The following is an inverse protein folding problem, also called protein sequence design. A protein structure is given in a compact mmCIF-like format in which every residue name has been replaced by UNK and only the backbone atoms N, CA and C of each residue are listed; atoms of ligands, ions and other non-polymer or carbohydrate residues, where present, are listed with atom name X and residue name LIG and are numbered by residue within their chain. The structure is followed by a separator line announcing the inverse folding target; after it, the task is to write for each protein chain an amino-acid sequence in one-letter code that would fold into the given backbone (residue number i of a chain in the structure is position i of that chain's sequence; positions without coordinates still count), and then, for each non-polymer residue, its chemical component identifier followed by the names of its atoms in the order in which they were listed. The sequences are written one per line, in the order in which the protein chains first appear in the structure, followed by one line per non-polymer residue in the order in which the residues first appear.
data_IF_860232331141
#
_entry.id   IF_860232331141
#
_cell.length_a   1.000
_cell.length_b   1.000
_cell.length_c   1.000
_cell.angle_alpha   90.00
_cell.angle_beta   90.00
_cell.angle_gamma   90.00
#
_symmetry.space_group_name_H-M   'P 1'
#
loop_
_entity.id
_entity.type
_entity.pdbx_description
1 polymer ?
#
# COMPACT_ATOMS: atom_id res chain seq x y z
N UNK A 1 -29.91 -29.65 48.71
CA UNK A 1 -28.91 -30.63 47.66
C UNK A 1 -29.28 -29.65 46.70
N UNK A 2 -29.24 -28.40 46.20
CA UNK A 2 -29.83 -28.07 44.82
C UNK A 2 -28.74 -28.17 43.54
N UNK A 3 -29.00 -28.95 42.62
CA UNK A 3 -27.86 -29.19 41.88
C UNK A 3 -27.47 -27.92 40.88
N UNK A 4 -26.04 -28.09 41.13
CA UNK A 4 -25.37 -26.67 40.11
C UNK A 4 -25.55 -27.24 38.35
N UNK A 5 -26.53 -27.52 37.75
CA UNK A 5 -26.63 -27.88 36.68
C UNK A 5 -26.38 -26.75 35.79
N UNK A 6 -25.44 -26.68 34.72
CA UNK A 6 -25.70 -25.57 33.34
C UNK A 6 -24.98 -24.83 33.43
N UNK A 7 -23.78 -24.25 33.63
CA UNK A 7 -23.12 -23.12 32.86
C UNK A 7 -22.16 -23.47 32.08
N UNK A 8 -21.89 -24.93 31.68
CA UNK A 8 -20.67 -25.32 31.07
C UNK A 8 -20.48 -25.60 29.18
N UNK A 9 -22.61 -26.05 29.11
CA UNK A 9 -23.05 -26.17 27.77
C UNK A 9 -22.99 -25.03 26.94
N UNK A 10 -22.98 -23.87 27.78
CA UNK A 10 -23.59 -22.45 27.54
C UNK A 10 -22.36 -22.23 26.53
N UNK A 11 -20.71 -22.50 27.51
CA UNK A 11 -19.89 -21.85 27.05
C UNK A 11 -19.12 -22.89 25.84
N UNK A 12 -19.62 -23.97 25.84
CA UNK A 12 -18.75 -24.60 24.49
C UNK A 12 -19.84 -24.05 23.37
N UNK A 13 -20.74 -24.09 23.75
CA UNK A 13 -21.81 -23.37 22.58
C UNK A 13 -21.08 -22.77 21.63
N UNK A 14 -20.75 -21.67 22.68
CA UNK A 14 -19.96 -20.21 22.03
C UNK A 14 -18.24 -20.18 21.75
N UNK A 15 -17.99 -20.90 22.27
CA UNK A 15 -16.44 -21.12 21.61
C UNK A 15 -17.08 -21.83 20.29
N UNK A 16 -17.93 -23.00 20.00
CA UNK A 16 -17.77 -23.46 19.09
C UNK A 16 -18.18 -22.50 17.78
N UNK A 17 -19.27 -21.87 18.37
CA UNK A 17 -19.89 -20.71 16.93
C UNK A 17 -18.68 -19.58 16.88
N UNK A 18 -17.82 -19.43 18.12
CA UNK A 18 -16.54 -18.10 17.63
C UNK A 18 -15.70 -18.92 16.59
N UNK A 19 -15.50 -20.39 17.08
CA UNK A 19 -14.47 -21.25 15.79
C UNK A 19 -14.78 -21.05 14.62
N UNK A 20 -16.44 -21.55 14.38
CA UNK A 20 -16.70 -21.16 12.99
C UNK A 20 -16.83 -20.25 12.36
N UNK A 21 -17.37 -18.88 13.02
CA UNK A 21 -17.01 -17.75 12.46
C UNK A 21 -15.48 -17.26 12.03
N UNK A 22 -14.57 -17.83 13.11
CA UNK A 22 -12.83 -17.57 12.52
C UNK A 22 -12.77 -18.31 11.38
N UNK A 23 -13.56 -19.12 11.07
CA UNK A 23 -12.95 -20.48 9.75
C UNK A 23 -13.90 -19.73 8.34
N UNK A 24 -15.11 -19.68 8.68
CA UNK A 24 -15.76 -18.36 8.19
C UNK A 24 -14.95 -17.28 7.03
N UNK A 25 -14.64 -15.80 8.64
CA UNK A 25 -14.64 -14.89 7.88
C UNK A 25 -12.63 -15.27 7.29
N UNK A 26 -12.02 -15.85 7.47
CA UNK A 26 -10.35 -16.63 7.25
C UNK A 26 -10.96 -17.06 5.36
N UNK A 27 -12.05 -18.10 5.41
CA UNK A 27 -11.94 -18.54 3.90
C UNK A 27 -12.42 -17.84 3.24
N UNK A 28 -13.53 -16.60 3.61
CA UNK A 28 -13.89 -15.42 3.02
C UNK A 28 -12.25 -14.36 2.30
N UNK A 29 -11.24 -14.67 3.31
CA UNK A 29 -10.40 -13.53 3.06
C UNK A 29 -9.88 -14.19 2.17
N UNK A 30 -9.06 -15.95 2.04
CA UNK A 30 -8.64 -16.67 1.29
C UNK A 30 -9.47 -16.11 -0.44
N UNK A 31 -10.57 -16.59 -0.73
CA UNK A 31 -11.24 -16.32 -1.56
C UNK A 31 -11.06 -14.67 -2.41
N UNK A 32 -11.40 -14.05 -1.93
CA UNK A 32 -11.19 -12.48 -1.76
C UNK A 32 -9.61 -12.32 -2.88
N UNK A 33 -8.46 -12.94 -1.80
CA UNK A 33 -7.14 -12.81 -2.18
C UNK A 33 -6.72 -13.32 -3.39
N UNK A 34 -7.60 -14.83 -4.03
CA UNK A 34 -7.92 -15.41 -5.05
C UNK A 34 -8.18 -15.08 -6.25
N UNK A 35 -9.30 -14.39 -6.19
CA UNK A 35 -9.89 -13.92 -6.74
C UNK A 35 -8.90 -12.60 -7.36
N UNK A 36 -8.56 -11.64 -6.58
CA UNK A 36 -8.24 -10.70 -6.57
C UNK A 36 -6.87 -10.80 -7.50
N UNK A 37 -6.34 -11.12 -6.62
CA UNK A 37 -5.00 -11.62 -7.42
C UNK A 37 -4.91 -12.13 -8.57
N UNK A 38 -5.74 -13.43 -9.47
CA UNK A 38 -6.07 -14.10 -10.16
C UNK A 38 -6.20 -12.92 -11.78
N UNK A 39 -7.41 -11.50 -11.01
CA UNK A 39 -7.28 -10.49 -12.15
C UNK A 39 -6.31 -9.95 -11.76
N UNK A 40 -5.39 -9.48 -11.26
CA UNK A 40 -4.42 -8.83 -10.93
C UNK A 40 -3.02 -9.28 -11.78
N UNK A 41 -2.94 -10.35 -11.68
CA UNK A 41 -1.21 -11.31 -11.53
C UNK A 41 -0.25 -10.33 -12.70
N UNK A 42 -0.73 -10.60 -13.52
CA UNK A 42 0.17 -9.64 -15.25
C UNK A 42 0.13 -8.17 -14.65
N UNK A 43 -0.80 -7.21 -13.97
CA UNK A 43 -0.63 -5.84 -13.95
C UNK A 43 0.45 -5.47 -12.69
N UNK A 44 0.62 -6.59 -11.75
CA UNK A 44 1.42 -6.66 -10.47
C UNK A 44 2.70 -6.76 -11.15
N UNK A 45 2.92 -7.95 -12.21
CA UNK A 45 4.20 -7.81 -12.84
C UNK A 45 5.30 -6.76 -13.20
N UNK A 46 3.65 -6.20 -14.26
CA UNK A 46 3.99 -4.84 -15.02
C UNK A 46 4.44 -3.87 -13.95
N UNK A 47 4.00 -3.65 -12.84
CA UNK A 47 3.98 -2.33 -11.96
C UNK A 47 5.69 -2.90 -11.35
N UNK A 48 5.39 -3.93 -11.35
CA UNK A 48 6.65 -4.31 -10.38
C UNK A 48 7.73 -4.24 -11.22
N UNK A 49 8.08 -4.28 -12.21
CA UNK A 49 8.73 -4.03 -13.44
C UNK A 49 9.38 -2.66 -14.03
N UNK A 50 7.96 -1.96 -13.86
CA UNK A 50 7.97 -0.14 -14.22
C UNK A 50 8.70 0.43 -12.48
N UNK A 51 8.29 -0.03 -12.00
CA UNK A 51 9.15 0.32 -10.04
C UNK A 51 10.67 -0.09 -10.42
N UNK A 52 11.11 -1.33 -10.86
CA UNK A 52 12.38 -2.00 -10.72
C UNK A 52 13.12 -0.49 -11.41
N UNK A 53 12.64 -0.74 -12.55
CA UNK A 53 13.56 0.52 -13.50
C UNK A 53 13.67 1.59 -12.91
N UNK A 54 12.69 2.47 -12.35
CA UNK A 54 12.56 4.02 -11.52
C UNK A 54 13.73 3.90 -10.52
N UNK A 55 13.86 2.54 -9.59
CA UNK A 55 15.02 2.40 -8.39
C UNK A 55 15.93 2.11 -9.18
N UNK A 56 16.30 1.05 -10.30
CA UNK A 56 17.33 1.62 -10.98
C UNK A 56 18.18 2.67 -11.63
N UNK A 57 17.19 3.86 -12.07
CA UNK A 57 17.54 5.22 -12.06
C UNK A 57 17.53 6.14 -11.01
N UNK A 58 17.65 5.50 -9.94
CA UNK A 58 17.61 6.40 -8.60
C UNK A 58 16.39 7.03 -8.17
N UNK A 59 15.05 6.86 -8.49
CA UNK A 59 14.40 7.24 -8.14
C UNK A 59 14.05 7.00 -6.86
N UNK A 60 13.04 8.05 -6.41
CA UNK A 60 12.42 7.80 -4.74
C UNK A 60 10.77 7.72 -5.26
N UNK A 61 10.37 6.31 -4.35
CA UNK A 61 9.10 5.94 -4.14
C UNK A 61 8.18 6.99 -3.10
N UNK A 62 6.85 7.79 -3.55
CA UNK A 62 6.40 8.73 -2.64
C UNK A 62 4.65 8.46 -2.30
N UNK A 63 4.49 8.25 -1.27
CA UNK A 63 3.44 7.28 -1.01
C UNK A 63 2.42 8.07 -0.16
N UNK A 64 1.08 7.88 -0.45
CA UNK A 64 0.17 8.78 -0.04
C UNK A 64 -1.35 8.31 0.10
N UNK A 65 -2.49 8.58 0.80
CA UNK A 65 -3.16 8.22 1.67
C UNK A 65 -4.07 9.32 2.27
N UNK A 66 -4.98 9.45 2.70
CA UNK A 66 -5.59 10.20 3.48
C UNK A 66 -6.58 9.02 4.77
N UNK A 67 -6.71 9.21 6.10
CA UNK A 67 -7.42 8.79 7.09
C UNK A 67 -6.50 7.05 6.93
N UNK A 68 -7.51 6.16 6.84
CA UNK A 68 -6.95 4.63 7.48
C UNK A 68 -5.64 4.56 6.34
N UNK A 69 -5.89 5.01 5.32
CA UNK A 69 -5.33 4.76 3.80
C UNK A 69 -3.64 5.19 4.06
N UNK A 70 -3.28 6.42 5.03
CA UNK A 70 -2.33 7.18 5.64
C UNK A 70 -1.30 6.19 6.36
N UNK A 71 -1.99 4.94 7.13
CA UNK A 71 -1.31 3.77 7.53
C UNK A 71 -0.67 3.19 6.61
N UNK A 72 -1.47 2.64 6.12
CA UNK A 72 -0.54 1.95 4.67
C UNK A 72 0.16 2.52 3.85
N UNK A 73 -0.01 3.74 3.76
CA UNK A 73 1.27 4.71 3.28
C UNK A 73 2.41 4.57 3.68
N UNK A 74 2.02 4.73 5.16
CA UNK A 74 3.15 4.62 6.05
C UNK A 74 3.94 3.51 6.37
N UNK A 75 2.97 2.28 6.32
CA UNK A 75 3.28 1.05 6.53
C UNK A 75 4.49 0.55 5.01
N UNK A 76 3.96 0.79 3.77
CA UNK A 76 4.57 0.65 2.68
C UNK A 76 5.89 1.22 2.53
N UNK A 77 5.95 2.66 3.08
CA UNK A 77 7.64 3.36 2.82
C UNK A 77 8.77 2.84 3.94
N UNK A 78 8.12 2.58 5.02
CA UNK A 78 9.07 2.00 5.73
C UNK A 78 9.51 0.27 5.36
N UNK A 79 8.75 -0.61 4.80
CA UNK A 79 8.80 -1.23 4.01
C UNK A 79 10.16 -1.42 2.46
N UNK A 80 10.22 -0.64 2.26
CA UNK A 80 11.30 -0.20 1.30
C UNK A 80 12.20 0.44 2.16
N UNK A 81 12.32 1.33 2.81
CA UNK A 81 13.33 1.48 3.41
C UNK A 81 14.13 0.80 4.56
N UNK A 82 13.63 0.27 5.13
CA UNK A 82 13.86 -0.80 6.58
C UNK A 82 13.63 -2.48 6.30
N UNK A 83 14.12 -2.83 5.19
CA UNK A 83 13.59 -4.16 4.37
C UNK A 83 13.39 -4.81 5.62
N UNK A 84 12.32 -5.60 5.37
CA UNK A 84 12.18 -6.96 7.02
C UNK A 84 13.06 -7.98 6.72
N UNK A 85 13.50 -8.68 5.50
CA UNK A 85 13.90 -9.28 5.11
C UNK A 85 15.47 -9.34 4.78
N UNK A 86 16.15 -10.30 5.47
CA UNK A 86 17.77 -10.25 5.63
C UNK A 86 18.07 -10.07 3.67
N UNK A 87 19.23 -9.40 3.32
CA UNK A 87 19.84 -9.02 2.33
C UNK A 87 19.15 -8.38 1.28
N UNK A 88 17.78 -8.07 1.44
CA UNK A 88 17.90 -6.87 0.38
C UNK A 88 17.71 -5.28 0.83
N UNK A 89 17.67 -5.04 -0.46
CA UNK A 89 18.97 -3.90 0.00
C UNK A 89 17.42 -2.41 0.33
N UNK A 90 17.84 -1.55 1.17
CA UNK A 90 17.23 -0.12 0.96
C UNK A 90 16.67 0.56 0.08
N UNK A 91 15.32 1.15 -0.12
CA UNK A 91 15.10 1.78 -1.55
C UNK A 91 14.73 3.35 -0.85
N UNK A 92 14.77 4.09 -1.63
CA UNK A 92 14.64 5.55 -1.22
C UNK A 92 12.80 5.87 -0.94
N UNK A 93 12.08 5.87 -0.04
CA UNK A 93 10.91 6.21 -0.20
C UNK A 93 10.32 6.81 0.88
N UNK A 94 9.16 7.22 1.15
CA UNK A 94 8.38 8.46 1.95
C UNK A 94 7.01 8.13 1.95
N UNK A 95 6.36 8.18 2.80
CA UNK A 95 5.14 8.51 3.33
C UNK A 95 4.91 10.34 3.20
N UNK A 96 3.96 10.57 2.41
CA UNK A 96 3.56 12.16 2.25
C UNK A 96 2.97 12.44 3.86
N UNK A 97 2.57 11.58 4.88
CA UNK A 97 1.88 11.49 5.85
C UNK A 97 2.55 11.70 7.20
N UNK A 98 3.96 11.22 6.80
CA UNK A 98 5.12 11.25 8.00
C UNK A 98 5.37 12.80 8.79
N UNK A 99 5.20 13.99 8.10
CA UNK A 99 5.83 15.13 8.40
C UNK A 99 4.14 16.03 8.97
N UNK A 100 3.65 15.93 10.27
CA UNK A 100 3.32 15.97 10.99
C UNK A 100 3.07 17.86 10.75
N UNK A 101 3.97 18.36 10.66
CA UNK A 101 4.09 20.10 11.00
C UNK A 101 3.47 20.25 9.16
N UNK A 102 4.08 19.61 8.71
CA UNK A 102 3.76 20.09 7.02
C UNK A 102 2.36 19.82 6.81
N UNK A 103 2.06 18.25 6.65
CA UNK A 103 0.22 18.04 6.75
C UNK A 103 -0.31 19.30 7.19
N UNK A 104 -0.39 19.50 8.73
CA UNK A 104 -1.30 20.30 9.54
C UNK A 104 -1.17 21.85 8.90
N UNK A 105 0.02 22.02 8.91
CA UNK A 105 0.07 23.31 8.02
C UNK A 105 -0.51 24.06 6.75
N UNK A 106 -0.16 22.86 5.62
CA UNK A 106 -1.12 22.63 4.43
C UNK A 106 -2.49 22.79 4.74
N UNK A 107 -3.07 21.93 6.02
CA UNK A 107 -4.50 21.31 6.05
C UNK A 107 -5.41 22.71 7.11
N UNK A 108 -4.23 23.46 7.79
CA UNK A 108 -4.97 25.16 7.80
C UNK A 108 -5.00 26.02 6.66
N UNK A 109 -4.24 25.89 6.16
CA UNK A 109 -4.76 26.59 4.76
C UNK A 109 -6.12 26.75 4.15
N UNK A 110 -6.27 28.13 2.94
CA UNK A 110 -7.08 27.85 2.19
C UNK A 110 -7.53 26.52 1.53
N UNK A 111 -6.71 25.81 0.74
CA UNK A 111 -6.80 25.13 0.55
C UNK A 111 -5.98 23.82 0.79
N UNK A 112 -7.16 23.07 1.18
CA UNK A 112 -6.75 22.08 2.37
C UNK A 112 -6.48 20.53 1.18
N UNK A 113 -7.19 20.69 -0.31
CA UNK A 113 -6.65 19.37 -0.78
C UNK A 113 -5.52 19.11 -1.91
N UNK A 114 -4.66 20.54 -1.06
CA UNK A 114 -3.59 20.88 -1.66
C UNK A 114 -2.66 19.52 -1.22
N UNK A 115 -2.87 18.89 0.17
CA UNK A 115 -1.67 18.32 1.15
C UNK A 115 -1.01 17.30 0.06
N UNK A 116 -1.56 16.56 -0.51
CA UNK A 116 -0.41 15.68 -1.29
C UNK A 116 0.34 16.45 -2.62
N UNK A 117 -0.86 17.09 -3.47
CA UNK A 117 -0.55 17.68 -4.83
C UNK A 117 1.15 18.93 -4.42
N UNK A 118 0.87 19.73 -3.17
CA UNK A 118 2.12 20.71 -2.90
C UNK A 118 3.13 19.67 -2.15
N UNK A 119 2.99 18.49 -1.84
CA UNK A 119 4.48 18.20 -0.98
C UNK A 119 4.91 17.39 -2.58
N UNK A 120 4.29 16.44 -3.46
CA UNK A 120 4.92 15.99 -4.33
C UNK A 120 5.62 17.59 -5.36
N UNK A 121 4.54 18.25 -5.49
CA UNK A 121 5.02 19.86 -6.67
C UNK A 121 6.57 19.80 -6.17
N UNK A 122 6.50 20.03 -4.82
CA UNK A 122 8.05 20.69 -3.72
C UNK A 122 9.50 19.27 -4.03
N UNK A 123 8.72 17.86 -3.39
CA UNK A 123 9.80 17.28 -3.31
C UNK A 123 10.24 16.28 -4.43
N UNK A 124 9.23 16.04 -5.14
CA UNK A 124 8.78 14.75 -6.50
C UNK A 124 9.66 15.59 -7.64
N UNK A 125 10.09 14.40 -8.34
CA UNK A 125 10.78 14.93 -9.66
C UNK A 125 10.63 13.36 -10.72
N UNK A 126 11.07 14.67 -11.96
CA UNK A 126 10.83 13.32 -13.27
C UNK A 126 11.90 12.20 -12.93
N UNK A 127 10.56 11.10 -13.12
CA UNK A 127 11.16 10.05 -13.04
C UNK A 127 11.50 9.10 -11.71
N UNK A 128 11.06 9.80 -10.51
CA UNK A 128 10.09 9.42 -9.52
C UNK A 128 9.14 8.44 -9.49
N UNK A 129 8.52 7.92 -8.49
CA UNK A 129 7.28 7.16 -8.28
C UNK A 129 6.18 7.69 -7.40
N UNK A 130 5.22 7.70 -7.37
CA UNK A 130 3.77 8.18 -6.74
C UNK A 130 2.78 7.38 -6.57
N UNK A 131 2.63 6.52 -5.19
CA UNK A 131 1.82 5.62 -5.01
C UNK A 131 0.91 6.29 -4.20
N UNK A 132 -0.57 6.07 -4.15
CA UNK A 132 -1.63 6.21 -3.81
C UNK A 132 -2.07 5.22 -3.07
N UNK A 133 -2.61 5.04 -2.17
CA UNK A 133 -3.83 4.45 -1.51
C UNK A 133 -4.84 5.37 -1.38
N UNK A 134 -6.43 4.80 -1.51
CA UNK A 134 -7.61 5.80 -1.96
C UNK A 134 -9.17 4.75 -1.56
N UNK A 135 -10.04 5.33 -0.80
CA UNK A 135 -11.36 4.93 -0.66
C UNK A 135 -12.08 5.52 -2.08
N UNK A 136 -12.62 4.68 -2.58
CA UNK A 136 -13.95 5.28 -3.14
C UNK A 136 -15.02 5.82 -3.10
N UNK A 137 -15.55 6.80 -3.30
CA UNK A 137 -15.50 7.96 -4.60
C UNK A 137 -13.77 8.99 -3.71
N UNK A 138 -13.03 8.47 -4.45
CA UNK A 138 -11.48 9.30 -4.32
C UNK A 138 -11.96 10.50 -4.04
N UNK A 139 -10.96 10.54 -2.90
CA UNK A 139 -11.22 12.31 -2.29
C UNK A 139 -9.94 12.88 -3.49
N UNK A 140 -10.48 14.87 -2.94
CA UNK A 140 -10.14 15.43 -3.91
C UNK A 140 -8.64 15.43 -4.15
N UNK A 141 -7.97 15.85 -2.48
CA UNK A 141 -6.76 15.60 -1.87
C UNK A 141 -6.15 14.82 -2.80
N UNK A 142 -6.58 13.17 -3.12
CA UNK A 142 -5.80 11.99 -3.22
C UNK A 142 -5.88 12.38 -5.58
N UNK A 143 -6.94 12.73 -5.39
CA UNK A 143 -6.63 12.93 -6.95
C UNK A 143 -5.78 13.72 -7.22
N UNK A 144 -5.93 15.08 -6.61
CA UNK A 144 -5.11 16.38 -6.96
C UNK A 144 -3.21 15.75 -7.10
N UNK A 145 -3.18 14.28 -6.04
CA UNK A 145 -1.85 14.25 -5.66
C UNK A 145 -1.57 13.53 -7.04
N UNK A 146 -2.44 12.63 -7.53
CA UNK A 146 -2.36 11.85 -8.45
C UNK A 146 -1.97 12.67 -10.05
N UNK A 147 -3.02 13.58 -10.12
CA UNK A 147 -2.00 15.03 -11.51
C UNK A 147 -1.18 15.37 -11.29
N UNK A 148 -0.74 15.86 -10.24
CA UNK A 148 0.51 16.58 -10.10
C UNK A 148 1.57 16.02 -10.08
N UNK A 149 1.52 14.48 -10.18
CA UNK A 149 2.77 13.58 -9.95
C UNK A 149 2.96 13.19 -11.41
N UNK A 150 1.51 12.78 -11.91
CA UNK A 150 1.73 12.75 -13.63
C UNK A 150 2.11 13.95 -14.38
N UNK A 151 2.38 15.34 -13.61
CA UNK A 151 2.02 16.26 -14.51
C UNK A 151 3.96 16.56 -14.10
N UNK A 152 4.28 16.05 -13.33
CA UNK A 152 5.93 16.24 -13.16
C UNK A 152 6.94 14.63 -13.91
N UNK A 153 5.64 13.88 -14.62
CA UNK A 153 6.80 12.90 -15.16
C UNK A 153 7.30 11.46 -14.60
N UNK A 154 6.16 11.43 -12.96
CA UNK A 154 6.61 10.09 -12.21
C UNK A 154 5.87 9.20 -12.65
N UNK A 155 6.27 7.91 -12.42
CA UNK A 155 5.28 6.77 -12.19
C UNK A 155 4.35 6.84 -11.44
N UNK A 156 2.94 6.63 -11.99
CA UNK A 156 1.66 6.98 -10.73
C UNK A 156 1.35 5.48 -11.01
N UNK A 157 1.16 5.44 -9.36
CA UNK A 157 0.10 3.68 -8.95
C UNK A 157 -1.04 4.27 -8.31
N UNK A 158 -1.89 3.61 -8.27
CA UNK A 158 -3.09 3.29 -7.41
C UNK A 158 -3.76 2.51 -7.04
N UNK A 159 -4.25 2.18 -5.90
CA UNK A 159 -4.78 1.06 -5.26
C UNK A 159 -5.87 1.40 -4.78
N UNK A 160 -7.15 1.14 -4.70
CA UNK A 160 -8.36 1.39 -4.90
C UNK A 160 -9.02 0.95 -4.03
N UNK A 161 -10.31 1.34 -3.42
CA UNK A 161 -11.36 0.29 -2.20
C UNK A 161 -12.42 0.44 -3.13
N UNK A 162 -12.46 -0.50 -4.20
CA UNK A 162 -13.59 -0.16 -5.15
C UNK A 162 -12.91 0.02 -6.64
N UNK A 163 -14.27 -0.02 -7.85
CA UNK A 163 -13.68 0.29 -9.27
C UNK A 163 -13.70 1.93 -8.97
N UNK A 164 -12.20 2.27 -9.97
CA UNK A 164 -12.47 3.64 -10.70
C UNK A 164 -13.72 4.07 -11.32
N UNK A 165 -14.06 5.12 -10.99
CA UNK A 165 -15.49 5.91 -11.77
C UNK A 165 -14.97 6.13 -13.23
N UNK A 166 -13.53 5.88 -13.43
CA UNK A 166 -13.02 6.28 -14.90
C UNK A 166 -11.85 7.77 -14.51
N UNK A 167 -11.10 7.83 -14.98
CA UNK A 167 -10.25 9.18 -15.31
C UNK A 167 -9.29 9.57 -14.31
N UNK A 168 -9.19 8.51 -13.49
CA UNK A 168 -7.52 8.91 -12.26
C UNK A 168 -6.38 8.94 -13.78
N UNK A 169 -5.38 10.19 -13.42
CA UNK A 169 -4.37 9.85 -13.94
C UNK A 169 -3.38 9.09 -13.35
N UNK A 170 -3.49 7.85 -13.42
CA UNK A 170 -2.26 6.40 -13.44
C UNK A 170 -1.83 5.87 -14.36
N UNK A 171 -0.30 5.09 -14.30
CA UNK A 171 0.12 4.33 -15.25
C UNK A 171 -0.72 2.99 -14.77
N UNK A 172 -0.80 2.53 -13.39
CA UNK A 172 -1.05 1.40 -12.89
C UNK A 172 -2.53 1.42 -12.05
N UNK A 173 -3.47 0.64 -11.92
CA UNK A 173 -4.34 0.91 -10.89
C UNK A 173 -4.89 -0.47 -10.71
N UNK A 174 -5.08 -0.78 -9.52
CA UNK A 174 -5.64 -2.23 -8.94
C UNK A 174 -6.53 -1.71 -7.71
N UNK A 175 -7.73 -2.52 -8.44
CA UNK A 175 -9.30 -2.12 -7.97
C UNK A 175 -9.55 -3.04 -7.05
N UNK A 176 -10.01 -2.72 -5.80
CA UNK A 176 -10.07 -3.77 -4.86
C UNK A 176 -11.96 -3.70 -4.63
N UNK A 177 -12.63 -4.80 -5.76
CA UNK A 177 -14.29 -4.97 -5.73
C UNK A 177 -14.42 -6.14 -4.20
N UNK A 178 -14.20 -5.18 -2.96
CA UNK A 178 -14.69 -5.85 -1.39
C UNK A 178 -15.38 -5.10 -0.91
N UNK A 179 -16.61 -5.62 -0.33
CA UNK A 179 -17.32 -4.72 0.59
C UNK A 179 -16.99 -4.13 1.48
N UNK A 180 -16.06 -5.57 2.07
CA UNK A 180 -15.78 -5.25 3.57
C UNK A 180 -14.00 -5.00 3.68
N UNK A 181 -14.12 -2.98 4.47
CA UNK A 181 -12.91 -2.54 4.32
C UNK A 181 -11.98 -2.82 4.64
N UNK A 182 -12.06 -4.07 5.70
CA UNK A 182 -10.70 -4.60 6.70
C UNK A 182 -9.95 -5.63 5.30
N UNK A 183 -10.87 -6.39 4.38
CA UNK A 183 -10.39 -7.47 3.89
C UNK A 183 -9.93 -6.68 2.45
N UNK A 184 -10.26 -4.82 2.34
CA UNK A 184 -9.82 -4.58 1.29
C UNK A 184 -8.44 -4.09 1.51
N UNK A 185 -8.44 -4.08 2.74
CA UNK A 185 -7.25 -3.20 3.15
C UNK A 185 -5.76 -4.18 3.58
N UNK A 186 -6.37 -5.64 3.56
CA UNK A 186 -5.33 -6.90 3.77
C UNK A 186 -5.15 -7.09 2.38
N UNK A 187 -5.79 -6.99 1.12
CA UNK A 187 -5.50 -7.09 -0.37
C UNK A 187 -4.38 -6.00 -0.40
N UNK A 188 -4.83 -5.11 -0.17
CA UNK A 188 -4.01 -3.62 -0.57
C UNK A 188 -2.33 -3.90 -0.07
N UNK A 189 -2.58 -4.68 1.39
CA UNK A 189 -1.04 -5.11 2.13
C UNK A 189 -0.39 -6.15 1.30
N UNK A 190 -1.49 -7.01 0.93
CA UNK A 190 -0.61 -8.42 0.20
C UNK A 190 0.02 -7.86 -1.21
N UNK A 191 -0.95 -6.67 -1.50
CA UNK A 191 -0.45 -6.23 -2.87
C UNK A 191 0.78 -5.54 -3.24
N UNK A 192 1.26 -4.36 -1.91
CA UNK A 192 2.61 -3.82 -1.83
C UNK A 192 3.54 -4.83 -1.08
N UNK A 193 3.44 -5.57 -0.45
CA UNK A 193 4.24 -6.77 -0.36
C UNK A 193 4.67 -7.63 -1.40
N UNK A 194 3.85 -7.65 -2.36
CA UNK A 194 4.20 -8.74 -3.29
C UNK A 194 4.67 -7.75 -4.48
N UNK A 195 4.49 -6.52 -4.62
CA UNK A 195 5.61 -5.46 -5.08
C UNK A 195 6.80 -5.51 -4.93
N UNK A 196 6.90 -4.86 -3.37
CA UNK A 196 8.21 -5.54 -2.99
C UNK A 196 9.17 -6.19 -3.10
N UNK A 197 8.19 -7.31 -3.49
CA UNK A 197 8.88 -8.40 -3.60
C UNK A 197 9.84 -8.67 -4.62
N UNK A 198 9.04 -8.58 -5.88
CA UNK A 198 8.86 -8.42 -7.47
C UNK A 198 9.82 -7.52 -7.90
N UNK A 199 10.41 -6.21 -7.14
CA UNK A 199 11.09 -4.81 -7.51
C UNK A 199 12.43 -5.50 -6.84
N UNK A 200 12.66 -6.36 -5.87
CA UNK A 200 13.76 -6.40 -5.30
C UNK A 200 14.53 -7.95 -6.38
N UNK A 201 13.34 -8.77 -6.47
CA UNK A 201 13.66 -10.04 -7.09
C UNK A 201 13.97 -9.06 -8.73
N UNK A 202 13.72 -7.88 -9.38
CA UNK A 202 14.05 -7.61 -10.71
C UNK A 202 15.20 -7.09 -10.72
N UNK A 203 15.63 -6.48 -9.60
CA UNK A 203 16.95 -5.58 -8.90
C UNK A 203 17.94 -6.58 -8.89
N UNK A 204 17.72 -7.27 -8.04
CA UNK A 204 18.81 -8.56 -8.16
C UNK A 204 19.49 -9.29 -9.31
N UNK A 205 18.36 -9.22 -10.24
CA UNK A 205 18.80 -9.84 -11.41
C UNK A 205 19.52 -8.83 -12.55
N UNK A 206 19.61 -7.40 -12.23
CA UNK A 206 20.26 -6.89 -12.56
C UNK A 206 21.54 -6.18 -11.99
N UNK A 207 21.99 -7.03 -11.09
CA UNK A 207 23.39 -7.14 -10.65
C UNK A 207 23.17 -5.90 -9.17
N UNK A 208 22.47 -5.49 -9.10
CA UNK A 208 21.92 -4.36 -7.74
C UNK A 208 21.59 -5.58 -6.70
N UNK A 209 22.14 -6.10 -6.15
CA UNK A 209 21.86 -7.20 -5.32
C UNK A 209 22.03 -6.32 -3.47
N UNK A 210 22.32 -7.24 -2.53
CA UNK A 210 22.10 -6.63 -1.21
C UNK A 210 23.16 -5.53 -0.86
N UNK A 211 22.96 -4.91 -0.07
CA UNK A 211 23.37 -3.81 0.60
C UNK A 211 24.82 -4.60 1.35
N UNK A 212 25.57 -4.57 1.04
CA UNK A 212 27.16 -5.30 1.28
C UNK A 212 26.90 -5.11 3.04
N UNK A 213 26.94 -6.25 3.66
CA UNK A 213 27.26 -5.86 5.01
C UNK A 213 27.98 -4.81 5.58
N UNK A 214 27.51 -3.62 6.57
CA UNK A 214 28.20 -2.85 7.06
C UNK A 214 29.47 -3.52 8.21
N UNK A 215 30.56 -3.47 7.59
CA UNK A 215 32.05 -3.41 8.25
C UNK A 215 33.11 -3.96 7.08
N UNK A 216 32.97 -3.96 5.77
CA UNK A 216 34.31 -3.71 4.96
C UNK A 216 34.40 -1.91 4.64
N UNK A 217 35.13 -1.64 5.37
CA UNK A 217 35.66 -0.39 5.33
C UNK A 217 37.01 -0.47 4.59
N UNK A 218 37.71 -0.26 3.98
CA UNK A 218 38.91 -0.40 2.95
C UNK A 218 39.09 1.20 3.73
#
# INVERSE_FOLDING_TARGET
MIAAQSTDGGRDRRRDSARALVRERFGHRIHASEVFFDRHAAEVSACAAAMADRFFDGATLMIFGSGLRATDAQHNSVEFVHPALPGCRALPALSLTNDAATVTGILLGDDRDSVFAHQLGVLGGAGDIALAFAETPVSESVRRGLEAARGKGMLVIALLDGPDPGGLCADHVFEVDEPDPLVAQELHLATYHILWELVHIVLNHRGIGATPPSGARR
#
